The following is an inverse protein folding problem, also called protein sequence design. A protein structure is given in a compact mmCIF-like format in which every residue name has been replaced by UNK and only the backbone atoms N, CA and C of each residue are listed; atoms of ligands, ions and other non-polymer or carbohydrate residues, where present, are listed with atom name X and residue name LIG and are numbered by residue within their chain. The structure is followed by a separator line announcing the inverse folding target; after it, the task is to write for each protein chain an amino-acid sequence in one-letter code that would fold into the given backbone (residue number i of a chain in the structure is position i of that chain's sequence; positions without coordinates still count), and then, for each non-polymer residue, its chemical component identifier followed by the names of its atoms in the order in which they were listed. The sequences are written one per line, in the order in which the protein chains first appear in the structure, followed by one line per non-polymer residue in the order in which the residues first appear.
data_IF_861328126489
#
_entry.id   IF_861328126489
#
_cell.length_a   1.000
_cell.length_b   1.000
_cell.length_c   1.000
_cell.angle_alpha   90.00
_cell.angle_beta   90.00
_cell.angle_gamma   90.00
#
_symmetry.space_group_name_H-M   'P 1'
#
loop_
_entity.id
_entity.type
_entity.pdbx_description
1 polymer ?
#
# COMPACT_ATOMS: atom_id res chain seq x y z
N UNK A 1 15.15 -37.41 -7.60
CA UNK A 1 14.81 -36.61 -7.38
C UNK A 1 14.12 -35.73 -6.30
N UNK A 2 15.13 -34.98 -6.43
CA UNK A 2 14.69 -33.19 -5.63
C UNK A 2 14.90 -31.98 -6.38
N UNK A 3 14.87 -31.62 -6.93
CA UNK A 3 15.19 -30.49 -8.13
C UNK A 3 13.58 -29.75 -7.50
N UNK A 4 12.89 -29.78 -6.60
CA UNK A 4 12.28 -28.87 -6.25
C UNK A 4 12.90 -27.30 -6.07
N UNK A 5 12.22 -26.44 -7.05
CA UNK A 5 12.73 -24.65 -7.22
C UNK A 5 12.09 -23.97 -6.09
N UNK A 6 12.46 -23.90 -4.92
CA UNK A 6 11.71 -23.24 -3.80
C UNK A 6 11.68 -21.74 -4.59
N UNK A 7 10.16 -21.41 -5.07
CA UNK A 7 9.90 -20.06 -5.80
C UNK A 7 9.21 -19.56 -4.69
N UNK A 8 10.02 -18.67 -4.18
CA UNK A 8 8.94 -17.32 -3.56
C UNK A 8 9.25 -16.63 -4.22
N UNK A 9 7.64 -16.56 -4.71
CA UNK A 9 7.37 -15.34 -5.62
C UNK A 9 6.14 -14.42 -4.83
N UNK A 10 6.71 -13.08 -5.15
CA UNK A 10 5.37 -12.55 -4.79
C UNK A 10 4.76 -11.70 -5.64
N UNK A 11 3.63 -11.58 -6.40
CA UNK A 11 3.60 -10.79 -7.23
C UNK A 11 2.45 -9.71 -6.81
N UNK A 12 2.44 -8.39 -7.41
CA UNK A 12 1.32 -7.32 -7.22
C UNK A 12 0.72 -6.65 -8.49
N UNK A 13 -0.25 -7.11 -8.29
CA UNK A 13 -1.19 -5.95 -10.16
C UNK A 13 -1.76 -5.68 -9.20
N UNK A 14 -1.69 -4.03 -9.54
CA UNK A 14 -2.76 -2.89 -9.12
C UNK A 14 -2.94 -2.12 -10.51
N UNK A 15 -4.08 -2.29 -10.75
CA UNK A 15 -5.00 -1.51 -11.99
C UNK A 15 -6.06 -0.70 -11.74
N UNK A 16 -6.37 0.37 -12.54
CA UNK A 16 -7.63 1.01 -12.13
C UNK A 16 -7.25 2.05 -12.95
N UNK A 17 -8.69 2.53 -13.18
CA UNK A 17 -9.23 3.98 -13.44
C UNK A 17 -10.00 5.13 -13.32
N UNK A 18 -9.86 6.48 -13.80
CA UNK A 18 -11.17 7.35 -13.43
C UNK A 18 -11.43 7.74 -14.91
N UNK A 19 -12.22 7.14 -14.85
CA UNK A 19 -13.65 7.88 -16.06
C UNK A 19 -14.26 8.54 -15.76
N UNK A 20 -14.58 9.87 -16.82
CA UNK A 20 -16.02 10.21 -17.07
C UNK A 20 -16.75 10.81 -15.90
N UNK A 21 -15.32 11.37 -14.81
CA UNK A 21 -15.84 12.00 -13.51
C UNK A 21 -16.06 13.45 -13.95
N UNK A 22 -17.07 14.05 -13.53
CA UNK A 22 -17.57 15.76 -13.08
C UNK A 22 -16.95 15.94 -11.76
N UNK A 23 -16.41 16.92 -11.59
CA UNK A 23 -16.14 17.91 -10.02
C UNK A 23 -16.97 19.01 -10.38
N UNK A 24 -18.03 19.52 -9.27
CA UNK A 24 -18.07 20.74 -9.37
C UNK A 24 -18.76 21.09 -8.11
N UNK A 25 -18.11 22.54 -7.69
CA UNK A 25 -18.82 23.02 -6.20
C UNK A 25 -17.90 22.42 -5.21
N UNK A 26 -16.80 21.69 -5.77
CA UNK A 26 -15.83 21.07 -4.65
C UNK A 26 -15.28 21.75 -3.61
N UNK A 27 -15.80 21.42 -2.62
CA UNK A 27 -15.07 22.23 -0.86
C UNK A 27 -14.08 20.76 -0.75
N UNK A 28 -13.08 20.93 -0.72
CA UNK A 28 -11.86 19.62 -0.19
C UNK A 28 -11.58 20.64 1.01
N UNK A 29 -11.33 19.78 2.00
CA UNK A 29 -11.04 19.80 3.52
C UNK A 29 -9.24 19.12 3.68
N UNK A 30 -8.96 19.82 4.86
CA UNK A 30 -7.37 19.25 5.07
C UNK A 30 -7.44 17.73 5.21
N UNK A 31 -6.33 17.49 4.72
CA UNK A 31 -5.78 16.12 4.66
C UNK A 31 -4.37 15.73 5.18
N UNK A 32 -4.46 16.12 6.79
CA UNK A 32 -3.58 16.54 7.88
C UNK A 32 -3.30 15.36 8.49
N UNK A 33 -2.06 14.80 8.73
CA UNK A 33 -1.87 13.66 9.52
C UNK A 33 -0.63 14.45 10.52
N UNK A 34 -0.78 14.87 11.66
CA UNK A 34 -0.29 15.91 12.95
C UNK A 34 0.96 15.37 13.40
N UNK A 35 1.01 16.59 14.44
CA UNK A 35 2.59 15.75 15.51
C UNK A 35 2.15 14.66 15.88
N UNK A 36 3.11 13.25 16.29
CA UNK A 36 2.81 12.77 16.83
C UNK A 36 1.98 11.37 16.19
N UNK A 37 1.57 11.37 15.14
CA UNK A 37 0.57 10.79 14.37
C UNK A 37 1.58 9.20 14.01
N UNK A 38 3.03 9.53 14.14
CA UNK A 38 3.41 7.91 14.06
C UNK A 38 4.43 8.16 15.09
N UNK A 39 3.58 8.71 16.16
CA UNK A 39 5.22 8.35 17.76
C UNK A 39 5.20 6.63 17.45
N UNK A 40 6.30 6.21 18.04
CA UNK A 40 6.83 5.19 18.55
C UNK A 40 5.74 3.44 17.61
N UNK A 41 5.48 4.10 16.44
CA UNK A 41 5.27 3.17 14.81
C UNK A 41 6.30 2.14 14.62
N UNK A 42 6.07 0.84 15.20
CA UNK A 42 7.21 -0.23 14.37
C UNK A 42 6.14 -0.93 13.45
N UNK A 43 7.28 -1.78 13.11
CA UNK A 43 6.58 -3.09 11.92
C UNK A 43 6.45 -1.89 10.55
N UNK A 44 5.89 -2.34 9.82
CA UNK A 44 5.32 -1.65 8.23
C UNK A 44 4.14 -0.58 8.34
N UNK A 45 3.95 0.55 8.24
CA UNK A 45 3.10 1.27 8.23
C UNK A 45 2.70 1.81 6.48
N UNK A 46 1.74 1.83 6.06
CA UNK A 46 1.19 2.45 4.91
C UNK A 46 0.21 3.43 5.36
N UNK A 47 0.54 4.72 4.58
CA UNK A 47 -0.60 5.50 4.72
C UNK A 47 -0.75 6.24 3.28
N UNK A 48 -2.18 6.50 3.46
CA UNK A 48 -2.46 7.08 2.28
C UNK A 48 -3.32 8.51 2.38
N UNK A 49 -3.45 9.28 1.82
CA UNK A 49 -3.95 10.57 2.82
C UNK A 49 -4.73 11.44 0.95
N UNK A 50 -5.35 11.87 1.02
CA UNK A 50 -6.23 12.39 -0.43
C UNK A 50 -7.61 12.97 0.09
N UNK A 51 -7.23 14.60 0.11
CA UNK A 51 -8.95 14.78 0.00
C UNK A 51 -9.41 15.61 -0.91
N UNK A 52 -8.60 15.21 -2.08
CA UNK A 52 -9.71 15.52 -3.60
C UNK A 52 -10.70 14.58 -4.02
N UNK A 53 -11.78 15.36 -4.91
CA UNK A 53 -12.45 14.76 -5.65
C UNK A 53 -12.20 14.28 -7.07
N UNK A 54 -12.50 12.79 -7.28
CA UNK A 54 -12.36 12.83 -8.71
C UNK A 54 -10.69 11.76 -8.49
N UNK A 55 -10.76 10.90 -7.11
CA UNK A 55 -9.19 10.37 -6.61
C UNK A 55 -9.22 8.85 -7.21
N UNK A 56 -8.43 8.26 -7.85
CA UNK A 56 -8.18 7.19 -7.82
C UNK A 56 -7.01 6.59 -6.59
N UNK A 57 -7.17 5.84 -5.60
CA UNK A 57 -5.87 5.58 -5.04
C UNK A 57 -5.55 4.17 -5.16
N UNK A 58 -4.43 3.78 -5.66
CA UNK A 58 -3.67 2.37 -5.75
C UNK A 58 -2.77 2.09 -5.00
N UNK A 59 -2.66 1.29 -4.23
CA UNK A 59 -1.13 0.48 -2.83
C UNK A 59 -1.52 -0.99 -3.08
N UNK A 60 -0.38 -0.90 -4.03
CA UNK A 60 0.01 -2.65 -3.45
C UNK A 60 0.90 -3.08 -2.85
N UNK A 61 0.79 -3.32 -1.57
CA UNK A 61 1.93 -3.53 -0.44
C UNK A 61 2.35 -5.42 -0.65
N UNK A 62 2.97 -5.66 -1.38
CA UNK A 62 3.77 -6.98 -1.19
C UNK A 62 4.92 -7.17 -0.19
N UNK A 63 4.38 -8.02 0.56
CA UNK A 63 5.68 -8.62 1.82
C UNK A 63 5.39 -10.24 1.62
N UNK A 64 6.31 -10.43 2.00
CA UNK A 64 7.19 -11.77 1.74
C UNK A 64 8.54 -12.18 2.95
N UNK A 65 8.05 -12.62 4.05
CA UNK A 65 8.73 -13.07 5.25
C UNK A 65 9.44 -14.66 4.85
N UNK A 66 10.67 -14.58 4.93
CA UNK A 66 11.30 -16.31 5.02
C UNK A 66 12.13 -16.35 6.46
N UNK A 67 12.02 -16.90 7.28
CA UNK A 67 13.06 -17.63 7.84
C UNK A 67 13.94 -18.59 7.07
N UNK A 68 14.87 -18.47 7.62
CA UNK A 68 16.03 -19.64 7.30
C UNK A 68 15.46 -20.12 8.62
N UNK A 69 15.90 -21.68 8.40
CA UNK A 69 15.70 -22.64 10.01
C UNK A 69 17.07 -22.18 10.51
N UNK A 70 16.81 -22.36 11.92
CA UNK A 70 18.09 -21.18 12.72
C UNK A 70 19.15 -22.49 13.24
N UNK A 71 18.66 -23.96 12.31
CA UNK A 71 19.87 -25.41 13.03
C UNK A 71 20.00 -25.60 11.90
N UNK A 72 21.00 -24.99 10.73
CA UNK A 72 22.05 -25.36 9.76
C UNK A 72 22.80 -24.79 9.86
#
# INVERSE_FOLDING_TARGET
MRGGQDTNESNTSVDGSVHDNTADHVVSGSNSINDGAFANASGLNTVIQNSGSNVLIQNGMSIQVIFANPGQ
#
